data_IF_812841228520
#
_entry.id   IF_812841228520
#
_cell.length_a   1.000
_cell.length_b   1.000
_cell.length_c   1.000
_cell.angle_alpha   90.00
_cell.angle_beta   90.00
_cell.angle_gamma   90.00
#
_symmetry.space_group_name_H-M   'P 1'
#
loop_
_entity.id
_entity.type
_entity.pdbx_description
1 polymer ?
#
# COMPACT_ATOMS: atom_id res chain seq x y z
N UNK A 1 3.53 -17.99 5.21
CA UNK A 1 4.81 -17.61 4.34
C UNK A 1 5.00 -19.50 3.33
N UNK A 2 5.39 -19.41 2.57
CA UNK A 2 5.80 -20.65 1.89
C UNK A 2 7.10 -19.95 1.10
N UNK A 3 8.13 -21.24 1.16
CA UNK A 3 9.40 -21.15 0.20
C UNK A 3 9.21 -20.66 -1.28
N UNK A 4 9.58 -20.17 -1.67
CA UNK A 4 9.46 -19.06 -3.34
C UNK A 4 10.43 -20.74 -3.50
N UNK A 5 9.92 -21.04 -5.01
CA UNK A 5 10.27 -22.39 -5.87
C UNK A 5 11.32 -21.72 -7.06
N UNK A 6 11.31 -20.49 -7.17
CA UNK A 6 12.17 -19.85 -8.06
C UNK A 6 13.43 -19.36 -7.48
N UNK A 7 13.52 -19.14 -6.07
CA UNK A 7 14.75 -18.33 -5.39
C UNK A 7 14.65 -19.39 -4.17
N UNK A 8 15.95 -19.99 -3.87
CA UNK A 8 15.53 -20.84 -2.52
C UNK A 8 16.15 -19.90 -1.05
N UNK A 9 16.23 -18.76 -1.37
CA UNK A 9 16.73 -17.57 -0.41
C UNK A 9 15.53 -16.69 -0.52
N UNK A 10 14.15 -16.53 -1.35
CA UNK A 10 13.18 -16.09 -1.21
C UNK A 10 11.70 -16.83 -0.63
N UNK A 11 11.25 -15.70 -0.01
CA UNK A 11 10.13 -16.34 0.94
C UNK A 11 8.70 -15.93 0.34
N UNK A 12 7.25 -16.44 0.11
CA UNK A 12 6.31 -15.98 -0.22
C UNK A 12 5.12 -15.50 0.66
N UNK A 13 4.73 -14.29 0.80
CA UNK A 13 3.84 -14.17 1.80
C UNK A 13 2.73 -14.22 1.17
N UNK A 14 1.88 -15.42 1.51
CA UNK A 14 0.33 -15.52 1.23
C UNK A 14 -0.78 -15.12 2.15
N UNK A 15 -1.80 -14.05 1.73
CA UNK A 15 -2.90 -14.08 2.33
C UNK A 15 -3.92 -15.19 2.71
N UNK A 16 -3.94 -15.36 3.86
CA UNK A 16 -4.88 -16.72 4.13
C UNK A 16 -6.86 -16.20 3.80
N UNK A 17 -7.14 -16.82 3.64
CA UNK A 17 -8.61 -16.56 3.59
C UNK A 17 -9.36 -16.25 5.05
N UNK A 18 -8.62 -16.63 5.93
CA UNK A 18 -8.86 -15.99 6.85
C UNK A 18 -8.40 -14.72 7.59
N UNK A 19 -7.60 -14.44 7.19
CA UNK A 19 -6.69 -13.25 6.67
C UNK A 19 -7.22 -12.19 6.21
N UNK A 20 -7.73 -12.35 5.12
CA UNK A 20 -8.60 -12.16 3.87
C UNK A 20 -9.50 -10.78 4.93
N UNK A 21 -10.45 -12.25 5.11
CA UNK A 21 -11.72 -11.71 6.05
C UNK A 21 -11.30 -10.98 6.95
N UNK A 22 -10.63 -10.81 8.14
CA UNK A 22 -10.24 -9.99 9.32
C UNK A 22 -9.62 -8.64 8.58
N UNK A 23 -9.21 -9.03 7.17
CA UNK A 23 -8.95 -7.67 6.45
C UNK A 23 -9.87 -7.10 6.10
N UNK A 24 -11.15 -7.31 5.82
CA UNK A 24 -12.18 -7.12 4.78
C UNK A 24 -12.87 -6.71 6.13
N UNK A 25 -12.93 -7.02 7.11
CA UNK A 25 -14.36 -6.95 8.46
C UNK A 25 -13.52 -5.14 8.56
N UNK A 26 -12.17 -5.09 9.17
CA UNK A 26 -11.30 -3.97 9.58
C UNK A 26 -11.27 -2.99 8.86
N UNK A 27 -11.30 -3.38 7.26
CA UNK A 27 -10.86 -2.37 6.73
C UNK A 27 -11.42 -0.89 6.60
N UNK A 28 -12.94 -1.18 6.32
CA UNK A 28 -13.78 0.32 6.88
C UNK A 28 -13.67 1.24 7.65
N UNK A 29 -13.72 0.25 8.76
CA UNK A 29 -13.38 1.24 10.70
C UNK A 29 -12.00 1.91 10.67
N UNK A 30 -11.33 1.02 9.76
CA UNK A 30 -10.03 2.14 9.59
C UNK A 30 -9.90 2.98 8.57
N UNK A 31 -10.59 2.79 7.48
CA UNK A 31 -10.30 4.11 6.61
C UNK A 31 -11.28 5.14 7.13
N UNK A 32 -12.82 4.81 7.63
CA UNK A 32 -13.30 6.25 8.24
C UNK A 32 -12.26 6.76 9.74
N UNK A 33 -11.38 5.65 10.34
CA UNK A 33 -10.65 6.60 11.28
C UNK A 33 -9.69 7.37 10.75
N UNK A 34 -8.71 6.75 9.61
CA UNK A 34 -7.94 7.72 9.02
C UNK A 34 -8.55 9.00 8.50
N UNK A 35 -9.72 8.89 7.25
CA UNK A 35 -10.12 9.83 6.85
C UNK A 35 -10.75 10.96 8.24
N UNK A 36 -10.76 10.48 9.46
CA UNK A 36 -10.94 11.41 10.45
C UNK A 36 -10.21 11.75 11.12
N UNK A 37 -9.10 11.16 11.07
CA UNK A 37 -7.84 11.46 12.41
C UNK A 37 -6.80 12.70 11.48
N UNK A 38 -6.65 12.34 10.01
CA UNK A 38 -6.16 12.63 8.97
C UNK A 38 -6.47 13.90 8.14
N UNK A 39 -7.15 13.59 7.59
CA UNK A 39 -7.54 14.19 6.55
C UNK A 39 -9.14 15.24 6.88
N UNK A 40 -9.88 14.95 8.09
CA UNK A 40 -10.71 16.05 8.06
C UNK A 40 -10.50 17.39 8.34
N UNK A 41 -9.26 17.63 8.23
CA UNK A 41 -8.38 19.28 8.50
C UNK A 41 -8.19 19.67 7.18
N UNK A 42 -7.89 18.78 6.27
CA UNK A 42 -7.56 19.20 4.70
C UNK A 42 -9.25 19.43 3.96
N UNK A 43 -8.37 20.63 3.16
CA UNK A 43 -9.44 20.69 2.41
C UNK A 43 -9.18 19.88 0.79
N UNK A 44 -9.86 19.66 -0.14
CA UNK A 44 -9.30 18.97 -0.97
C UNK A 44 -8.02 19.58 -2.26
N UNK A 45 -7.90 20.60 -1.95
CA UNK A 45 -6.32 21.20 -3.05
C UNK A 45 -5.17 20.49 -1.93
N UNK A 46 -5.22 20.83 -0.50
CA UNK A 46 -4.53 19.97 0.23
C UNK A 46 -3.78 18.90 -0.05
N UNK A 47 -4.96 17.95 0.07
CA UNK A 47 -4.22 16.83 -0.04
C UNK A 47 -4.43 16.01 -1.79
N UNK A 48 -4.52 16.93 -2.34
CA UNK A 48 -3.91 16.93 -3.83
C UNK A 48 -2.30 17.08 -4.09
N UNK A 49 -2.08 18.24 -3.06
CA UNK A 49 -0.85 18.40 -2.90
C UNK A 49 0.10 17.60 -1.97
N UNK A 50 -0.14 17.01 -0.99
CA UNK A 50 0.14 15.79 -0.42
C UNK A 50 0.39 14.65 -1.08
N UNK A 51 -0.95 14.18 -2.13
CA UNK A 51 -0.80 13.24 -3.20
C UNK A 51 0.74 13.50 -3.97
N UNK A 52 0.95 14.96 -4.53
CA UNK A 52 2.10 14.84 -5.46
C UNK A 52 3.59 14.98 -5.15
N UNK A 53 3.74 15.11 -3.30
CA UNK A 53 4.72 15.70 -2.74
C UNK A 53 4.90 13.97 -1.67
N UNK A 54 4.29 13.05 -1.92
CA UNK A 54 4.76 11.92 -1.57
C UNK A 54 4.54 10.96 -2.96
N UNK A 55 4.07 11.05 -3.80
CA UNK A 55 4.28 10.42 -5.31
C UNK A 55 6.02 10.69 -5.82
N UNK A 56 6.20 11.87 -5.53
CA UNK A 56 7.90 12.86 -5.74
C UNK A 56 8.78 11.96 -4.69
N UNK A 57 8.42 11.81 -3.88
CA UNK A 57 8.88 11.06 -2.63
C UNK A 57 9.41 9.25 -3.22
N UNK A 58 8.12 8.81 -3.38
CA UNK A 58 7.77 7.77 -4.31
C UNK A 58 9.09 7.41 -5.29
N UNK A 59 8.98 8.00 -6.70
CA UNK A 59 9.29 8.28 -7.67
C UNK A 59 11.23 8.40 -7.11
N UNK A 60 11.61 9.19 -6.54
CA UNK A 60 13.03 9.51 -5.60
C UNK A 60 13.59 8.19 -4.77
N UNK A 61 12.70 7.67 -4.15
CA UNK A 61 13.26 6.07 -3.73
C UNK A 61 13.15 4.72 -4.67
N UNK A 62 12.15 5.01 -5.72
CA UNK A 62 12.59 4.04 -6.40
C UNK A 62 13.34 4.20 -7.20
N UNK A 63 14.23 5.25 -7.76
CA UNK A 63 15.17 5.44 -8.38
C UNK A 63 16.32 5.61 -7.85
N UNK A 64 16.71 5.80 -6.61
CA UNK A 64 17.81 5.50 -5.93
C UNK A 64 17.50 4.60 -5.07
N UNK A 65 17.01 4.13 -4.47
CA UNK A 65 16.42 2.86 -3.82
C UNK A 65 16.90 1.60 -4.04
N UNK A 66 17.19 0.40 -3.04
CA UNK A 66 17.35 -1.16 -3.81
C UNK A 66 15.73 -2.03 -4.09
N UNK A 67 14.86 -1.34 -3.58
CA UNK A 67 13.62 -1.76 -3.85
C UNK A 67 13.48 -1.75 -5.23
N UNK A 68 12.89 -2.85 -5.71
CA UNK A 68 12.30 -2.91 -7.12
C UNK A 68 11.16 -2.67 -7.39
N UNK A 69 10.50 -2.13 -8.21
CA UNK A 69 9.17 -1.31 -8.71
C UNK A 69 8.49 -2.50 -8.58
N UNK A 70 7.15 -2.45 -7.60
CA UNK A 70 6.42 -3.31 -7.48
C UNK A 70 5.60 -3.53 -8.75
N UNK A 71 5.23 -4.85 -9.08
CA UNK A 71 4.33 -5.56 -10.05
C UNK A 71 3.18 -5.45 -9.35
N UNK A 72 2.61 -3.96 -10.01
CA UNK A 72 1.17 -3.57 -9.72
C UNK A 72 0.74 -3.80 -10.61
N UNK A 73 -0.49 -4.62 -10.96
CA UNK A 73 -1.67 -4.87 -11.81
C UNK A 73 -2.32 -3.64 -11.66
N UNK A 74 -2.18 -2.15 -12.82
CA UNK A 74 -2.60 -1.41 -12.83
C UNK A 74 -4.09 -1.32 -13.56
N UNK A 75 -4.56 -2.22 -13.66
CA UNK A 75 -6.26 -2.69 -14.17
C UNK A 75 -6.95 -3.29 -13.26
N UNK A 76 -6.35 -3.52 -12.00
CA UNK A 76 -7.29 -4.24 -11.01
C UNK A 76 -8.09 -3.10 -10.67
N UNK A 77 -9.28 -3.38 -10.39
CA UNK A 77 -10.32 -2.30 -10.14
C UNK A 77 -10.48 -1.71 -8.63
#
# INVERSE_FOLDING_TARGET
RVRSDSDGRATEVVLTAAGRQAFEAAAPGHAAWVKHLFFSDMGPRRQEELAEILESAYESILRHGTLPRPDLDEDLP
#
